data_IF_219896359376
#
_entry.id   IF_219896359376
#
_cell.length_a   1.000
_cell.length_b   1.000
_cell.length_c   1.000
_cell.angle_alpha   90.00
_cell.angle_beta   90.00
_cell.angle_gamma   90.00
#
_symmetry.space_group_name_H-M   'P 1'
#
loop_
_entity.id
_entity.type
_entity.pdbx_description
1 polymer ?
#
# COMPACT_ATOMS: atom_id res chain seq x y z
N UNK A 1 20.34 13.54 26.58
CA UNK A 1 21.03 13.48 25.17
C UNK A 1 19.78 11.60 24.95
N UNK A 2 19.75 10.48 26.03
CA UNK A 2 19.22 9.17 25.48
C UNK A 2 17.65 9.59 25.30
N UNK A 3 17.07 10.29 26.04
CA UNK A 3 15.88 10.33 26.23
C UNK A 3 14.69 11.08 25.14
N UNK A 4 15.60 12.53 24.81
CA UNK A 4 14.80 13.20 23.38
C UNK A 4 14.68 11.84 22.31
N UNK A 5 16.17 11.36 21.79
CA UNK A 5 15.82 10.44 21.17
C UNK A 5 14.74 9.44 21.19
N UNK A 6 14.22 9.17 22.21
CA UNK A 6 13.62 8.39 22.23
C UNK A 6 12.19 8.65 22.07
N UNK A 7 11.87 10.25 22.26
CA UNK A 7 10.30 10.70 22.16
C UNK A 7 10.27 11.39 20.43
N UNK A 8 11.41 11.20 20.21
CA UNK A 8 11.41 11.32 18.26
C UNK A 8 10.89 10.20 17.59
N UNK A 9 11.71 9.16 18.35
CA UNK A 9 11.28 8.31 17.91
C UNK A 9 9.60 7.10 17.84
N UNK A 10 9.27 7.77 19.28
CA UNK A 10 7.89 7.16 19.17
C UNK A 10 6.84 8.17 18.60
N UNK A 11 7.01 9.65 18.24
CA UNK A 11 6.59 10.54 17.70
C UNK A 11 6.57 9.83 15.96
N UNK A 12 7.92 9.88 15.43
CA UNK A 12 8.09 8.80 14.65
C UNK A 12 6.95 7.67 13.86
N UNK A 13 7.18 6.50 15.14
CA UNK A 13 6.48 5.53 14.89
C UNK A 13 4.51 5.60 14.81
N UNK A 14 4.43 7.00 15.63
CA UNK A 14 3.21 7.19 15.34
C UNK A 14 2.26 8.07 13.91
N UNK A 15 3.17 8.86 13.73
CA UNK A 15 3.12 9.48 12.34
C UNK A 15 2.96 8.40 11.20
N UNK A 16 4.28 7.60 11.29
CA UNK A 16 4.18 6.15 10.06
C UNK A 16 2.83 5.53 10.24
N UNK A 17 2.40 5.13 11.40
CA UNK A 17 1.23 4.33 11.43
C UNK A 17 0.24 5.24 11.28
N UNK A 18 0.10 6.30 11.51
CA UNK A 18 -1.45 7.09 10.84
C UNK A 18 -1.22 7.51 9.35
N UNK A 19 0.03 7.86 9.16
CA UNK A 19 0.30 7.75 7.56
C UNK A 19 -0.27 6.32 6.62
N UNK A 20 0.08 5.45 6.95
CA UNK A 20 -0.36 4.22 6.61
C UNK A 20 -1.74 3.52 6.72
N UNK A 21 -2.10 4.30 7.81
CA UNK A 21 -4.08 3.98 7.89
C UNK A 21 -4.24 5.01 6.73
N UNK A 22 -4.28 5.90 6.75
CA UNK A 22 -5.10 7.19 6.16
C UNK A 22 -4.52 6.73 4.22
N UNK A 23 -3.38 5.99 3.91
CA UNK A 23 -2.60 5.75 2.43
C UNK A 23 -4.01 4.45 2.48
N UNK A 24 -4.01 3.47 3.46
CA UNK A 24 -5.01 2.70 2.84
C UNK A 24 -6.83 3.04 3.40
N UNK A 25 -6.64 3.52 3.81
CA UNK A 25 -8.48 4.88 3.50
C UNK A 25 -8.28 5.13 1.94
N UNK A 26 -7.27 6.06 2.14
CA UNK A 26 -7.20 6.53 0.60
C UNK A 26 -7.21 5.47 -1.07
N UNK A 27 -6.49 4.22 -0.49
CA UNK A 27 -6.55 3.27 -1.58
C UNK A 27 -7.59 2.86 -1.79
N UNK A 28 -8.61 2.30 -0.78
CA UNK A 28 -9.85 2.21 -0.64
C UNK A 28 -10.64 3.44 -1.35
N UNK A 29 -10.80 4.38 -0.89
CA UNK A 29 -11.05 5.44 -2.06
C UNK A 29 -11.37 5.30 -2.95
N UNK A 30 -9.80 5.68 -3.91
CA UNK A 30 -9.47 5.29 -5.25
C UNK A 30 -10.18 3.94 -5.67
N UNK A 31 -9.82 2.90 -4.82
CA UNK A 31 -10.53 2.10 -5.93
C UNK A 31 -11.81 2.11 -5.90
N UNK A 32 -12.64 2.52 -4.93
CA UNK A 32 -14.08 2.77 -4.92
C UNK A 32 -14.51 4.07 -6.42
N UNK A 33 -13.81 4.82 -6.94
CA UNK A 33 -13.77 5.92 -7.33
C UNK A 33 -13.65 5.20 -9.49
N UNK A 34 -12.35 4.36 -8.91
CA UNK A 34 -12.45 3.42 -10.28
C UNK A 34 -13.42 2.61 -10.49
N UNK A 35 -14.22 1.39 -9.82
CA UNK A 35 -15.04 0.96 -10.04
C UNK A 35 -16.38 1.80 -10.91
N UNK A 36 -16.29 3.09 -9.82
CA UNK A 36 -17.49 4.14 -10.28
C UNK A 36 -17.21 4.17 -11.69
N UNK A 37 -15.72 4.92 -12.32
CA UNK A 37 -15.74 5.28 -13.32
C UNK A 37 -15.60 4.17 -14.44
N UNK A 38 -15.38 3.01 -13.79
CA UNK A 38 -15.69 1.48 -14.84
C UNK A 38 -17.18 1.61 -15.28
N UNK A 39 -18.09 2.14 -14.06
CA UNK A 39 -19.23 1.92 -14.11
C UNK A 39 -19.79 2.68 -15.35
N UNK A 40 -19.73 3.87 -15.00
CA UNK A 40 -19.79 5.31 -15.96
C UNK A 40 -19.50 4.82 -17.60
N UNK A 41 -18.33 4.59 -17.38
CA UNK A 41 -17.47 4.34 -18.99
C UNK A 41 -18.18 3.41 -19.39
N UNK A 42 -19.16 1.82 -18.83
CA UNK A 42 -19.57 1.07 -19.87
C UNK A 42 -20.64 1.00 -20.10
N UNK A 43 -21.41 2.20 -18.73
CA UNK A 43 -23.49 2.64 -19.28
C UNK A 43 -23.54 3.72 -20.32
N UNK A 44 -22.34 4.53 -20.63
CA UNK A 44 -22.20 6.01 -21.10
C UNK A 44 -21.87 5.72 -22.50
N UNK A 45 -22.42 5.35 -23.48
CA UNK A 45 -22.23 5.74 -25.02
C UNK A 45 -21.75 7.02 -25.02
N UNK A 46 -21.65 8.10 -24.80
CA UNK A 46 -20.53 9.47 -24.60
C UNK A 46 -19.76 9.40 -24.59
N UNK A 47 -19.32 8.66 -22.88
CA UNK A 47 -18.31 8.97 -22.45
C UNK A 47 -17.32 7.64 -23.40
N UNK A 48 -17.63 6.85 -23.95
CA UNK A 48 -16.88 6.09 -24.54
C UNK A 48 -16.72 6.25 -25.78
N UNK A 49 -17.54 7.29 -26.48
CA UNK A 49 -17.12 8.02 -27.84
C UNK A 49 -16.18 8.76 -27.66
N UNK A 50 -16.47 9.43 -26.46
CA UNK A 50 -15.03 10.72 -26.05
C UNK A 50 -13.99 9.57 -25.54
N UNK A 51 -13.67 9.14 -25.27
CA UNK A 51 -13.04 7.82 -24.79
C UNK A 51 -12.03 7.49 -26.32
N UNK A 52 -12.72 7.03 -27.20
CA UNK A 52 -12.31 6.51 -28.56
C UNK A 52 -11.53 7.50 -28.57
N UNK A 53 -12.12 8.45 -29.02
CA UNK A 53 -11.70 10.02 -29.35
C UNK A 53 -10.24 10.29 -28.94
N UNK A 54 -10.02 10.66 -27.34
CA UNK A 54 -9.60 11.47 -27.27
C UNK A 54 -7.53 9.94 -26.03
N UNK A 55 -8.66 9.36 -25.80
CA UNK A 55 -7.53 8.19 -25.15
C UNK A 55 -6.91 7.24 -25.74
N UNK A 56 -7.39 7.08 -27.92
CA UNK A 56 -7.24 6.16 -28.31
C UNK A 56 -7.56 4.30 -28.08
N UNK A 57 -6.08 3.88 -28.36
CA UNK A 57 -6.42 2.51 -27.43
C UNK A 57 -6.29 2.49 -26.24
N UNK A 58 -6.16 3.29 -25.50
CA UNK A 58 -6.29 3.44 -23.57
C UNK A 58 -7.77 3.13 -22.88
N UNK A 59 -8.56 3.53 -23.96
CA UNK A 59 -9.99 3.35 -23.39
C UNK A 59 -10.48 1.66 -22.75
N UNK A 60 -9.74 1.21 -22.86
CA UNK A 60 -10.06 -0.62 -22.61
C UNK A 60 -10.03 -0.03 -20.62
N UNK A 61 -8.63 0.51 -20.63
CA UNK A 61 -8.77 0.48 -18.96
C UNK A 61 -9.69 1.08 -18.33
N UNK A 62 -10.44 1.86 -19.31
CA UNK A 62 -11.73 2.38 -17.91
C UNK A 62 -12.69 1.56 -18.28
N UNK A 63 -12.91 0.74 -19.08
CA UNK A 63 -13.88 -0.45 -19.14
C UNK A 63 -13.76 -1.53 -17.33
N UNK A 64 -12.65 -1.10 -16.59
CA UNK A 64 -12.79 -1.66 -15.48
C UNK A 64 -10.95 -2.69 -15.00
N UNK A 65 -10.34 -2.64 -16.38
CA UNK A 65 -9.10 -3.48 -16.34
C UNK A 65 -8.34 -3.02 -15.37
N UNK A 66 -9.00 -1.18 -15.29
CA UNK A 66 -7.63 -0.53 -14.24
C UNK A 66 -7.89 -0.57 -12.92
N UNK A 67 -9.46 -0.89 -12.56
CA UNK A 67 -9.41 -1.01 -11.56
C UNK A 67 -9.18 -2.63 -10.95
N UNK A 68 -9.06 -3.39 -11.82
CA UNK A 68 -8.91 -4.62 -11.37
C UNK A 68 -7.28 -4.91 -10.97
N UNK A 69 -6.28 -4.32 -11.98
CA UNK A 69 -5.32 -4.29 -11.63
C UNK A 69 -4.95 -3.52 -10.77
N UNK A 70 -5.36 -2.40 -10.63
CA UNK A 70 -5.26 -1.58 -8.92
C UNK A 70 -5.57 -2.46 -7.77
N UNK A 71 -6.99 -3.21 -7.81
CA UNK A 71 -6.89 -4.28 -6.48
C UNK A 71 -5.91 -5.56 -6.27
N UNK A 72 -5.33 -5.82 -7.57
CA UNK A 72 -4.61 -6.54 -7.54
C UNK A 72 -2.93 -6.52 -7.11
N UNK A 73 -2.70 -4.88 -7.13
CA UNK A 73 -1.21 -4.23 -6.54
C UNK A 73 -1.69 -4.25 -4.97
N UNK A 74 -3.09 -3.48 -4.83
CA UNK A 74 -3.35 -3.74 -3.22
C UNK A 74 -3.40 -4.99 -2.60
N UNK A 75 -3.90 -5.89 -3.19
CA UNK A 75 -3.54 -7.74 -3.31
C UNK A 75 -1.88 -7.78 -2.29
N UNK A 76 -1.37 -7.47 -3.56
CA UNK A 76 -0.08 -7.80 -2.85
C UNK A 76 0.68 -6.85 -1.97
N UNK A 77 -0.07 -5.63 -2.14
CA UNK A 77 1.32 -5.00 -1.16
C UNK A 77 0.33 -5.26 0.12
N UNK A 78 -0.86 -5.57 0.12
CA UNK A 78 -1.47 -5.90 1.90
C UNK A 78 -1.27 -7.31 2.39
N UNK A 79 -0.81 -8.14 1.11
CA UNK A 79 -0.41 -9.77 1.36
C UNK A 79 1.22 -9.97 1.63
N UNK A 80 2.21 -8.58 1.58
CA UNK A 80 3.36 -8.84 1.65
C UNK A 80 3.77 -8.68 2.68
N UNK A 81 3.96 -9.85 3.50
CA UNK A 81 3.79 -9.82 5.15
C UNK A 81 5.81 -9.42 4.74
N UNK A 82 5.55 -8.68 5.91
CA UNK A 82 6.91 -7.61 6.41
C UNK A 82 7.85 -8.46 6.68
N UNK A 83 9.39 -8.66 6.22
CA UNK A 83 10.08 -9.63 6.29
C UNK A 83 10.02 -9.81 8.18
N UNK A 84 9.67 -10.93 8.80
CA UNK A 84 9.10 -11.14 10.02
C UNK A 84 10.31 -10.91 10.84
N UNK A 85 10.01 -9.28 11.48
CA UNK A 85 10.77 -9.10 12.73
C UNK A 85 10.76 -10.01 14.13
N UNK A 86 10.27 -11.12 13.87
CA UNK A 86 10.72 -12.49 14.73
C UNK A 86 11.94 -12.89 14.38
N UNK A 87 12.59 -13.36 13.08
CA UNK A 87 13.72 -13.96 12.96
C UNK A 87 14.79 -12.94 13.13
N UNK A 88 14.99 -11.66 13.23
CA UNK A 88 15.81 -10.09 13.78
C UNK A 88 15.76 -10.49 15.27
N UNK A 89 15.06 -10.83 15.89
CA UNK A 89 14.89 -10.86 17.64
C UNK A 89 15.72 -12.05 17.90
N UNK A 90 15.60 -13.30 17.07
CA UNK A 90 16.08 -14.53 17.67
C UNK A 90 17.39 -14.03 17.44
N UNK A 91 17.92 -13.93 15.99
CA UNK A 91 19.69 -13.58 15.70
C UNK A 91 19.96 -13.25 16.85
N UNK A 92 19.61 -11.55 16.93
CA UNK A 92 19.78 -10.79 18.24
C UNK A 92 19.78 -11.55 19.54
N UNK A 93 19.41 -12.12 20.03
CA UNK A 93 19.51 -12.86 21.05
C UNK A 93 20.32 -13.96 21.28
N UNK A 94 20.44 -14.67 20.14
CA UNK A 94 21.65 -15.96 19.73
C UNK A 94 22.78 -14.92 19.97
N UNK A 95 22.97 -13.70 19.13
CA UNK A 95 24.45 -13.17 19.05
C UNK A 95 24.91 -12.86 20.83
N UNK A 96 24.31 -12.56 21.35
CA UNK A 96 24.18 -11.84 23.09
C UNK A 96 24.28 -13.24 23.87
N UNK A 97 23.57 -14.31 23.39
CA UNK A 97 24.47 -15.49 24.44
C UNK A 97 25.66 -16.42 24.10
N UNK A 98 25.70 -16.41 22.67
CA UNK A 98 26.99 -16.52 22.56
C UNK A 98 28.64 -15.70 22.95
N UNK A 99 28.78 -14.24 22.87
CA UNK A 99 29.19 -13.48 23.35
C UNK A 99 29.34 -13.47 25.41
N UNK A 100 28.18 -14.29 26.08
CA UNK A 100 28.18 -13.96 27.40
C UNK A 100 28.63 -15.40 27.96
N UNK A 101 28.89 -16.88 26.98
CA UNK A 101 29.76 -17.51 27.12
C UNK A 101 30.92 -17.87 26.69
N UNK A 102 31.24 -16.55 26.28
CA UNK A 102 32.68 -16.63 25.96
C UNK A 102 33.49 -15.78 27.05
N UNK A 103 33.18 -15.40 27.62
CA UNK A 103 33.80 -14.84 29.11
C UNK A 103 33.71 -15.25 30.41
#
# INVERSE_FOLDING_TARGET
MAEEISIAGLRARRAARRARIVAGVQSVVIFLLLVAVAEDYNHNQYFQAWAGANLGGFGFLLNGTLATFYAGILVAVFLRRPPDAAGQRVRKREQVAVSVEAQ
#
